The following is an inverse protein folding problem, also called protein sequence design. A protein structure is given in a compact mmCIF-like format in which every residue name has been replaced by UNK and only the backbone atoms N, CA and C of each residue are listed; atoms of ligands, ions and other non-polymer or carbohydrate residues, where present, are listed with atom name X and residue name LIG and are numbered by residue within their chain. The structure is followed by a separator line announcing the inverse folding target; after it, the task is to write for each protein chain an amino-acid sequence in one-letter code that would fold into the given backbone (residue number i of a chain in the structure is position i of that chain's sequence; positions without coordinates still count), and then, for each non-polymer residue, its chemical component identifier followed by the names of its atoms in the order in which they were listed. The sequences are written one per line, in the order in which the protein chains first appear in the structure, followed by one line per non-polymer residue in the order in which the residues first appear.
data_IF_157012250088
#
_entry.id   IF_157012250088
#
_cell.length_a   1.000
_cell.length_b   1.000
_cell.length_c   1.000
_cell.angle_alpha   90.00
_cell.angle_beta   90.00
_cell.angle_gamma   90.00
#
_symmetry.space_group_name_H-M   'P 1'
#
loop_
_entity.id
_entity.type
_entity.pdbx_description
1 polymer ?
#
# COMPACT_ATOMS: atom_id res chain seq x y z
N UNK A 1 -18.94 45.13 -29.95
CA UNK A 1 -18.62 45.96 -31.03
C UNK A 1 -16.85 46.34 -30.06
N UNK A 2 -17.25 46.75 -29.03
CA UNK A 2 -16.22 46.42 -28.05
C UNK A 2 -15.36 45.49 -27.14
N UNK A 3 -16.23 44.68 -27.05
CA UNK A 3 -15.49 43.03 -26.93
C UNK A 3 -14.60 42.43 -28.08
N UNK A 4 -15.36 42.89 -29.42
CA UNK A 4 -14.45 42.18 -30.27
C UNK A 4 -13.47 42.99 -30.23
N UNK A 5 -13.08 44.25 -30.24
CA UNK A 5 -11.52 45.26 -30.67
C UNK A 5 -10.69 44.81 -29.51
N UNK A 6 -11.12 44.96 -28.06
CA UNK A 6 -10.49 44.09 -26.79
C UNK A 6 -9.87 42.52 -27.13
N UNK A 7 -10.68 41.70 -27.53
CA UNK A 7 -10.13 40.82 -28.29
C UNK A 7 -9.36 40.34 -29.42
N UNK A 8 -9.26 40.90 -30.19
CA UNK A 8 -7.93 41.18 -31.23
C UNK A 8 -7.23 42.00 -30.45
N UNK A 9 -7.02 42.79 -29.61
CA UNK A 9 -5.97 43.61 -28.99
C UNK A 9 -5.37 41.96 -28.16
N UNK A 10 -5.61 40.98 -27.72
CA UNK A 10 -5.60 40.13 -26.89
C UNK A 10 -6.31 40.58 -25.57
N UNK A 11 -6.86 41.28 -25.21
CA UNK A 11 -7.27 41.27 -24.31
C UNK A 11 -9.13 40.77 -24.03
N UNK A 12 -9.18 40.08 -22.92
CA UNK A 12 -10.64 39.21 -22.71
C UNK A 12 -10.98 40.18 -21.46
N UNK A 13 -12.47 40.24 -21.33
CA UNK A 13 -13.25 40.50 -20.51
C UNK A 13 -13.48 39.34 -19.22
N UNK A 14 -13.49 39.35 -18.25
CA UNK A 14 -13.87 38.29 -17.29
C UNK A 14 -15.60 38.50 -16.79
N UNK A 15 -16.15 37.63 -16.04
CA UNK A 15 -17.45 37.89 -15.39
C UNK A 15 -17.75 38.45 -14.55
N UNK A 16 -16.49 39.59 -14.10
CA UNK A 16 -16.64 40.98 -12.96
C UNK A 16 -16.44 42.17 -13.72
N UNK A 17 -16.02 41.93 -15.49
CA UNK A 17 -15.96 43.05 -16.37
C UNK A 17 -14.32 43.39 -15.86
N UNK A 18 -13.94 42.54 -15.52
CA UNK A 18 -11.99 43.03 -15.78
C UNK A 18 -11.39 42.75 -16.30
N UNK A 19 -10.16 43.46 -17.05
CA UNK A 19 -9.70 43.42 -18.30
C UNK A 19 -8.53 41.92 -17.88
N UNK A 20 -8.63 41.07 -18.98
CA UNK A 20 -7.18 39.78 -18.83
C UNK A 20 -6.43 39.64 -19.51
N UNK A 21 -5.57 39.47 -19.67
CA UNK A 21 -4.80 38.81 -20.63
C UNK A 21 -4.28 37.38 -21.61
N UNK A 22 -4.90 36.88 -20.39
CA UNK A 22 -5.69 35.39 -20.97
C UNK A 22 -6.95 34.89 -20.95
N UNK A 23 -7.52 34.46 -21.54
CA UNK A 23 -9.00 33.74 -21.85
C UNK A 23 -9.28 33.63 -20.43
N UNK A 24 -10.35 33.97 -19.78
CA UNK A 24 -10.56 33.51 -18.32
C UNK A 24 -11.17 31.96 -17.92
N UNK A 25 -12.11 31.18 -19.65
CA UNK A 25 -12.58 30.22 -19.83
C UNK A 25 -11.09 28.90 -19.16
N UNK A 26 -10.23 29.58 -20.09
CA UNK A 26 -8.93 28.71 -20.16
C UNK A 26 -8.27 28.49 -19.32
N UNK A 27 -7.76 29.51 -18.71
CA UNK A 27 -7.25 29.67 -17.30
C UNK A 27 -7.92 28.81 -16.06
N UNK A 28 -9.31 29.27 -15.76
CA UNK A 28 -9.55 28.63 -15.14
C UNK A 28 -9.54 27.12 -15.19
N UNK A 29 -10.47 27.10 -16.24
CA UNK A 29 -10.20 25.08 -16.70
C UNK A 29 -8.82 24.71 -16.61
N UNK A 30 -7.53 25.10 -17.02
CA UNK A 30 -6.50 24.80 -17.13
C UNK A 30 -6.11 24.72 -15.38
N UNK A 31 -6.71 25.63 -14.72
CA UNK A 31 -6.18 25.50 -12.83
C UNK A 31 -7.05 24.07 -12.13
N UNK A 32 -8.43 24.46 -12.53
CA UNK A 32 -8.96 22.66 -12.48
C UNK A 32 -8.47 21.66 -12.92
N UNK A 33 -7.74 21.47 -14.25
CA UNK A 33 -7.34 20.15 -14.33
C UNK A 33 -5.66 20.20 -13.72
N UNK A 34 -5.02 21.43 -12.95
CA UNK A 34 -3.66 21.38 -12.62
C UNK A 34 -3.95 20.42 -10.81
N UNK A 35 -5.12 21.40 -10.39
CA UNK A 35 -5.53 21.31 -9.22
C UNK A 35 -6.22 19.57 -8.89
N UNK A 36 -6.99 19.06 -9.74
CA UNK A 36 -7.56 17.32 -10.05
C UNK A 36 -6.15 16.69 -10.38
N UNK A 37 -5.19 17.12 -11.23
CA UNK A 37 -4.25 16.44 -11.25
C UNK A 37 -2.87 16.05 -10.38
N UNK A 38 -2.94 17.03 -9.35
CA UNK A 38 -1.99 16.75 -8.14
C UNK A 38 -3.26 16.15 -7.13
N UNK A 39 -4.21 16.20 -7.33
CA UNK A 39 -5.02 14.87 -6.20
C UNK A 39 -4.98 14.06 -6.52
N UNK A 40 -5.07 13.27 -8.07
CA UNK A 40 -4.78 12.23 -8.87
C UNK A 40 -3.32 11.84 -8.22
N UNK A 41 -2.63 12.62 -8.36
CA UNK A 41 -0.98 12.23 -7.76
C UNK A 41 -0.37 11.52 -6.34
N UNK A 42 -1.59 12.90 -5.40
CA UNK A 42 -1.47 12.48 -3.91
C UNK A 42 -2.38 11.43 -3.32
N UNK A 43 -3.21 10.84 -4.02
CA UNK A 43 -3.86 9.85 -4.42
C UNK A 43 -3.19 8.28 -4.56
N UNK A 44 -2.42 8.58 -5.40
CA UNK A 44 -1.68 7.41 -5.80
C UNK A 44 -0.35 7.11 -4.67
N UNK A 45 0.31 8.49 -4.68
CA UNK A 45 0.94 8.51 -3.69
C UNK A 45 0.88 7.64 -2.27
N UNK A 46 -0.88 7.88 -2.00
CA UNK A 46 -0.99 7.17 -0.65
C UNK A 46 -1.28 5.68 -0.85
N UNK A 47 -2.05 5.71 -2.19
CA UNK A 47 -2.16 4.05 -2.63
C UNK A 47 -0.89 3.18 -2.83
N UNK A 48 0.92 3.89 -3.08
CA UNK A 48 1.61 3.07 -2.82
C UNK A 48 2.02 3.05 -1.41
N UNK A 49 2.22 3.84 -0.71
CA UNK A 49 2.31 3.92 0.98
C UNK A 49 1.52 2.56 1.50
N UNK A 50 0.50 2.81 1.03
CA UNK A 50 -0.29 1.55 1.59
C UNK A 50 -0.10 0.25 1.34
N UNK A 51 0.17 0.00 -0.12
CA UNK A 51 0.69 -0.57 -0.29
C UNK A 51 1.69 -1.31 -0.19
N UNK A 52 2.88 -0.83 -0.20
CA UNK A 52 3.83 -1.18 0.57
C UNK A 52 4.00 -1.33 2.18
N UNK A 53 2.76 -0.78 3.00
CA UNK A 53 2.62 -1.46 4.11
C UNK A 53 2.01 -2.69 4.41
N UNK A 54 1.38 -2.76 3.12
CA UNK A 54 0.73 -4.15 3.26
C UNK A 54 1.62 -5.67 2.96
N UNK A 55 2.57 -5.17 2.19
CA UNK A 55 3.83 -5.83 1.41
C UNK A 55 4.64 -6.43 2.85
N UNK A 56 4.37 -5.73 3.71
CA UNK A 56 5.85 -5.39 4.71
C UNK A 56 4.81 -6.05 5.46
N UNK A 57 3.87 -6.38 6.34
CA UNK A 57 2.90 -6.59 6.65
C UNK A 57 2.83 -8.08 6.38
N UNK A 58 2.72 -8.61 5.32
CA UNK A 58 2.92 -9.85 4.82
C UNK A 58 4.11 -10.64 5.08
N UNK A 59 5.54 -9.86 4.68
CA UNK A 59 6.93 -10.80 5.02
C UNK A 59 7.08 -10.78 6.09
N UNK A 60 6.63 -10.20 7.11
CA UNK A 60 6.33 -9.93 8.44
C UNK A 60 5.80 -11.54 9.44
N UNK A 61 4.22 -11.41 8.66
CA UNK A 61 3.71 -12.73 8.65
C UNK A 61 4.01 -14.07 8.05
N UNK A 62 4.83 -14.13 7.72
CA UNK A 62 5.30 -15.05 6.98
C UNK A 62 7.05 -16.03 7.74
N UNK A 63 7.34 -14.68 8.13
CA UNK A 63 8.66 -14.83 9.00
C UNK A 63 8.01 -15.34 10.27
N UNK A 64 6.56 -15.26 10.85
CA UNK A 64 6.15 -15.40 11.93
C UNK A 64 5.49 -17.08 11.85
N UNK A 65 5.15 -17.44 10.77
CA UNK A 65 4.95 -18.39 10.41
C UNK A 65 5.95 -19.66 10.22
N UNK A 66 7.14 -19.32 9.26
CA UNK A 66 7.90 -20.45 9.74
C UNK A 66 8.08 -20.41 11.31
N UNK A 67 8.55 -19.38 11.57
CA UNK A 67 8.94 -19.73 13.52
C UNK A 67 7.94 -20.69 13.79
N UNK A 68 6.51 -20.37 13.64
CA UNK A 68 5.39 -21.76 14.88
C UNK A 68 5.89 -22.35 13.68
N UNK A 69 6.13 -22.83 13.21
CA UNK A 69 6.09 -23.87 12.33
C UNK A 69 7.33 -24.92 12.59
N UNK A 70 8.39 -24.24 12.54
CA UNK A 70 9.78 -24.90 13.07
C UNK A 70 9.26 -25.27 14.69
N UNK A 71 8.87 -24.36 15.85
CA UNK A 71 8.62 -24.76 17.24
C UNK A 71 7.40 -26.29 17.06
N UNK A 72 6.50 -26.11 16.20
CA UNK A 72 5.47 -27.05 15.87
C UNK A 72 6.12 -28.81 15.49
N UNK A 73 7.27 -28.47 14.69
CA UNK A 73 8.17 -29.23 14.43
C UNK A 73 8.88 -29.92 15.37
N UNK A 74 9.63 -28.69 16.45
CA UNK A 74 10.42 -29.50 18.18
C UNK A 74 9.53 -29.73 18.65
N UNK A 75 8.51 -29.41 18.81
CA UNK A 75 7.61 -30.12 20.04
C UNK A 75 7.68 -31.33 19.64
N UNK A 76 7.05 -31.45 18.29
CA UNK A 76 6.44 -32.97 18.05
C UNK A 76 7.99 -33.97 17.91
N UNK A 77 8.81 -33.51 17.63
CA UNK A 77 10.20 -34.36 17.97
C UNK A 77 10.31 -34.71 19.18
N UNK A 78 10.56 -33.14 19.72
CA UNK A 78 10.64 -34.02 21.63
C UNK A 78 9.41 -34.95 22.37
N UNK A 79 8.09 -35.25 21.74
CA UNK A 79 7.41 -36.33 22.52
C UNK A 79 7.73 -37.50 21.44
N UNK A 80 8.05 -37.49 20.08
CA UNK A 80 8.72 -38.81 19.40
C UNK A 80 9.55 -38.90 19.80
N UNK A 81 10.63 -38.23 20.68
CA UNK A 81 12.13 -39.02 21.56
C UNK A 81 11.74 -39.77 22.57
N UNK A 82 10.55 -38.85 23.36
CA UNK A 82 10.29 -39.62 24.76
C UNK A 82 9.58 -40.71 24.43
N UNK A 83 8.76 -40.73 23.39
CA UNK A 83 8.29 -42.39 22.92
C UNK A 83 8.86 -43.68 22.66
N UNK A 84 9.86 -42.91 22.08
CA UNK A 84 11.00 -43.47 22.01
C UNK A 84 11.60 -44.62 23.00
N UNK A 85 12.03 -43.38 23.92
CA UNK A 85 12.95 -43.59 25.39
C UNK A 85 12.22 -44.95 26.23
N UNK A 86 10.57 -44.09 25.97
CA UNK A 86 9.50 -45.29 26.95
C UNK A 86 9.81 -46.76 26.30
N UNK A 87 9.39 -46.88 25.47
CA UNK A 87 9.35 -47.85 24.40
C UNK A 87 10.44 -48.85 24.81
N UNK A 88 11.90 -48.19 24.56
CA UNK A 88 13.33 -48.91 25.07
C UNK A 88 13.28 -49.69 26.51
N UNK A 89 12.35 -48.44 27.65
CA UNK A 89 12.64 -48.83 28.65
C UNK A 89 11.69 -50.03 29.15
N UNK A 90 11.04 -50.21 28.37
CA UNK A 90 9.84 -51.28 28.54
C UNK A 90 10.78 -52.73 27.80
N UNK A 91 10.99 -52.70 26.61
CA UNK A 91 11.96 -53.86 26.07
C UNK A 91 13.17 -53.92 27.24
N UNK A 92 13.75 -53.11 27.80
CA UNK A 92 14.92 -53.45 28.82
C UNK A 92 14.50 -54.20 29.69
N UNK A 93 12.95 -54.21 30.64
CA UNK A 93 12.55 -54.24 31.34
C UNK A 93 11.77 -55.87 30.84
N UNK A 94 11.39 -56.16 30.04
CA UNK A 94 10.73 -57.46 29.31
C UNK A 94 12.43 -58.47 29.41
N UNK A 95 13.49 -58.10 29.24
CA UNK A 95 14.60 -59.21 28.60
C UNK A 95 15.30 -59.26 30.22
N UNK A 96 14.59 -58.62 31.09
CA UNK A 96 15.33 -59.13 32.38
C UNK A 96 14.40 -59.77 33.46
N UNK A 97 13.39 -60.31 32.93
CA UNK A 97 12.65 -61.22 33.66
C UNK A 97 12.61 -62.48 32.87
#
# INVERSE_FOLDING_TARGET
MADEALMKAGLYVDAYNKIRLLQPDVADASNELIEGAKEIVNKLSTFNDTTAAIIKAFDGLAITVEGEKIRAMSSRNALKSVNKQHVADEQQLQVCQ
#
